data_IF_890812905598
#
_entry.id   IF_890812905598
#
_cell.length_a   1.000
_cell.length_b   1.000
_cell.length_c   1.000
_cell.angle_alpha   90.00
_cell.angle_beta   90.00
_cell.angle_gamma   90.00
#
_symmetry.space_group_name_H-M   'P 1'
#
loop_
_entity.id
_entity.type
_entity.pdbx_description
1 polymer ?
#
# COMPACT_ATOMS: atom_id res chain seq x y z
N UNK A 1 16.55 -22.27 0.15
CA UNK A 1 15.28 -21.79 1.10
C UNK A 1 14.66 -20.37 0.84
N UNK A 2 13.58 -19.67 0.40
CA UNK A 2 13.35 -18.52 0.05
C UNK A 2 12.93 -17.96 1.45
N UNK A 3 14.13 -16.72 2.52
CA UNK A 3 13.11 -16.75 3.94
C UNK A 3 11.90 -15.54 3.37
N UNK A 4 10.64 -15.97 3.67
CA UNK A 4 9.20 -15.62 3.49
C UNK A 4 9.61 -14.57 4.44
N UNK A 5 10.18 -13.62 4.30
CA UNK A 5 10.43 -12.12 4.61
C UNK A 5 8.67 -10.93 4.38
N UNK A 6 7.99 -11.43 5.24
CA UNK A 6 6.71 -10.34 5.10
C UNK A 6 5.99 -9.31 6.38
N UNK A 7 7.22 -8.45 6.02
CA UNK A 7 6.79 -7.39 6.75
C UNK A 7 5.24 -7.08 7.00
N UNK A 8 4.50 -7.18 6.14
CA UNK A 8 2.75 -7.00 5.95
C UNK A 8 2.30 -8.10 7.33
N UNK A 9 2.79 -9.29 7.35
CA UNK A 9 2.44 -9.65 8.81
C UNK A 9 3.14 -9.64 10.05
N UNK A 10 4.52 -9.01 10.09
CA UNK A 10 4.94 -8.42 10.80
C UNK A 10 4.47 -7.33 11.95
N UNK A 11 3.75 -6.37 10.48
CA UNK A 11 2.88 -5.45 11.51
C UNK A 11 1.54 -5.96 11.72
N UNK A 12 0.95 -7.05 10.93
CA UNK A 12 -0.13 -7.41 11.69
C UNK A 12 -0.20 -7.98 13.25
N UNK A 13 1.11 -9.02 13.13
CA UNK A 13 1.41 -9.79 14.41
C UNK A 13 2.00 -8.27 15.60
N UNK A 14 2.59 -7.12 15.17
CA UNK A 14 3.14 -5.88 16.05
C UNK A 14 1.88 -5.59 16.62
N UNK A 15 0.10 -5.48 15.90
CA UNK A 15 -0.43 -4.82 16.61
C UNK A 15 -1.52 -5.88 17.53
N UNK A 16 -1.54 -7.25 17.40
CA UNK A 16 -2.33 -8.16 18.40
C UNK A 16 -2.03 -8.02 19.85
N UNK A 17 -2.84 -8.17 20.40
CA UNK A 17 -2.94 -7.56 22.00
C UNK A 17 -1.76 -7.93 22.89
N UNK A 18 -1.17 -7.50 23.26
CA UNK A 18 0.45 -7.95 23.95
C UNK A 18 0.06 -9.41 24.96
N UNK A 19 -0.80 -9.31 25.56
CA UNK A 19 -1.41 -11.08 25.97
C UNK A 19 -1.06 -12.30 25.21
N UNK A 20 -0.71 -12.16 23.84
CA UNK A 20 -0.97 -12.97 22.62
C UNK A 20 1.19 -13.20 22.61
N UNK A 21 1.35 -14.54 22.23
CA UNK A 21 2.64 -14.76 22.22
C UNK A 21 2.58 -14.41 20.31
N UNK A 22 3.67 -13.50 20.41
CA UNK A 22 3.37 -12.89 19.03
C UNK A 22 4.89 -13.95 18.00
N UNK A 23 5.56 -14.58 18.53
CA UNK A 23 6.61 -15.31 17.90
C UNK A 23 5.89 -16.42 17.93
N UNK A 24 4.72 -17.17 18.69
CA UNK A 24 4.25 -18.34 17.99
C UNK A 24 3.28 -18.20 16.81
N UNK A 25 2.88 -16.68 16.66
CA UNK A 25 1.74 -16.51 15.81
C UNK A 25 2.76 -16.62 14.59
N UNK A 26 4.16 -15.57 14.60
CA UNK A 26 5.24 -15.24 13.75
C UNK A 26 5.36 -17.13 13.01
N UNK A 27 5.73 -18.02 14.03
CA UNK A 27 6.13 -19.13 13.59
C UNK A 27 4.95 -20.41 13.01
N UNK A 28 3.71 -19.95 13.08
CA UNK A 28 2.49 -20.41 12.68
C UNK A 28 1.96 -20.04 11.32
N UNK A 29 2.49 -19.37 10.57
CA UNK A 29 2.07 -18.18 9.25
C UNK A 29 4.13 -19.02 8.38
N UNK A 30 4.62 -19.44 9.27
CA UNK A 30 6.10 -20.23 8.14
C UNK A 30 7.20 -18.40 8.62
N UNK A 31 7.01 -17.67 9.78
CA UNK A 31 8.03 -16.87 9.66
C UNK A 31 8.92 -17.14 10.84
N UNK A 32 10.22 -16.93 10.58
CA UNK A 32 11.20 -17.30 11.89
C UNK A 32 11.25 -15.66 12.61
N UNK A 33 10.99 -15.93 14.27
CA UNK A 33 11.06 -14.05 14.56
C UNK A 33 12.08 -13.63 14.43
N UNK A 34 12.80 -14.34 14.39
CA UNK A 34 14.76 -13.43 14.93
C UNK A 34 14.93 -13.03 13.04
N UNK A 35 14.08 -13.96 11.90
CA UNK A 35 14.68 -13.33 10.61
C UNK A 35 14.79 -11.89 10.29
N UNK A 36 16.02 -11.45 9.95
CA UNK A 36 16.21 -10.34 9.65
C UNK A 36 15.10 -9.56 8.78
N UNK A 37 14.37 -8.68 9.52
CA UNK A 37 13.21 -8.24 7.64
C UNK A 37 14.17 -6.90 7.24
N UNK A 38 14.76 -7.52 6.05
CA UNK A 38 14.96 -6.42 5.02
C UNK A 38 14.43 -6.16 3.59
N UNK A 39 13.86 -4.93 4.37
CA UNK A 39 12.63 -4.66 3.12
C UNK A 39 13.80 -4.48 1.19
N UNK A 40 15.17 -4.25 1.50
CA UNK A 40 15.93 -4.26 0.60
C UNK A 40 16.15 -5.67 -0.10
N UNK A 41 16.02 -7.10 0.21
CA UNK A 41 15.58 -7.74 -0.35
C UNK A 41 14.39 -7.77 -1.24
N UNK A 42 13.02 -7.26 -0.75
CA UNK A 42 11.80 -7.24 -1.90
C UNK A 42 12.29 -6.38 -3.05
N UNK A 43 12.83 -4.84 -2.57
CA UNK A 43 13.30 -3.91 -3.75
C UNK A 43 14.33 -4.98 -4.58
N UNK A 44 15.21 -5.55 -3.63
CA UNK A 44 16.07 -5.93 -4.97
C UNK A 44 15.70 -7.29 -5.82
N UNK A 45 14.48 -8.40 -5.06
CA UNK A 45 13.50 -8.76 -5.88
C UNK A 45 13.16 -8.00 -6.72
N UNK A 46 11.96 -7.38 -6.80
CA UNK A 46 11.63 -6.17 -7.73
C UNK A 46 12.70 -6.24 -9.17
N UNK A 47 13.59 -5.51 -8.29
CA UNK A 47 14.40 -4.63 -9.39
C UNK A 47 15.26 -6.43 -10.24
N UNK A 48 15.56 -7.22 -9.68
CA UNK A 48 16.16 -8.36 -10.51
C UNK A 48 15.21 -9.14 -11.28
N UNK A 49 13.82 -9.27 -10.68
CA UNK A 49 12.70 -9.41 -11.23
C UNK A 49 12.39 -9.24 -12.59
N UNK A 50 12.32 -7.69 -12.75
CA UNK A 50 12.17 -6.95 -14.05
C UNK A 50 13.29 -7.15 -14.74
N UNK A 51 14.76 -7.58 -14.75
CA UNK A 51 15.43 -7.82 -15.23
C UNK A 51 15.38 -9.07 -16.10
N UNK A 52 14.50 -9.98 -15.72
CA UNK A 52 14.07 -11.26 -16.66
C UNK A 52 13.69 -10.97 -17.58
N UNK A 53 12.39 -9.94 -17.41
CA UNK A 53 11.90 -9.68 -18.68
C UNK A 53 12.43 -9.00 -19.73
N UNK A 54 11.75 -9.20 -20.76
CA UNK A 54 13.15 -8.58 -22.22
C UNK A 54 11.95 -8.32 -23.17
N UNK A 55 12.10 -6.91 -24.14
CA UNK A 55 11.83 -6.83 -25.04
C UNK A 55 10.49 -5.77 -24.99
N UNK A 56 9.08 -5.96 -24.87
CA UNK A 56 8.52 -4.92 -24.39
C UNK A 56 7.53 -4.95 -23.56
N UNK A 57 7.83 -6.66 -22.82
CA UNK A 57 7.53 -7.13 -21.75
C UNK A 57 7.98 -6.23 -20.38
N UNK A 58 9.07 -5.53 -20.40
CA UNK A 58 10.13 -4.90 -19.54
C UNK A 58 9.50 -3.90 -19.82
N UNK A 59 8.99 -3.05 -20.73
CA UNK A 59 8.60 -1.56 -21.12
C UNK A 59 7.50 -2.12 -20.17
N UNK A 60 6.36 -2.74 -20.62
CA UNK A 60 4.87 -2.98 -19.88
C UNK A 60 5.18 -2.96 -18.61
N UNK A 61 6.25 -3.78 -17.81
CA UNK A 61 6.29 -3.58 -16.62
C UNK A 61 6.57 -2.87 -15.56
N UNK A 62 7.49 -1.78 -16.60
CA UNK A 62 8.15 -0.91 -15.65
C UNK A 62 7.02 0.59 -15.62
N UNK A 63 6.24 0.26 -16.92
CA UNK A 63 5.02 1.48 -17.05
C UNK A 63 4.03 0.98 -16.11
N UNK A 64 3.92 -0.11 -15.75
CA UNK A 64 2.30 -0.58 -14.89
C UNK A 64 3.26 0.06 -13.60
N UNK A 65 4.48 -0.39 -13.19
CA UNK A 65 4.99 -0.06 -11.83
C UNK A 65 5.23 1.28 -11.78
N UNK A 66 5.46 2.55 -12.54
CA UNK A 66 5.60 3.59 -12.96
C UNK A 66 4.17 4.59 -12.58
N UNK A 67 3.07 3.73 -13.47
CA UNK A 67 1.82 3.85 -13.26
C UNK A 67 1.05 3.90 -11.58
N UNK A 68 1.61 2.68 -11.12
CA UNK A 68 0.98 2.58 -9.69
C UNK A 68 2.01 3.02 -8.63
N UNK A 69 3.62 3.78 -8.98
CA UNK A 69 3.58 3.99 -7.92
C UNK A 69 4.03 6.16 -7.85
N UNK A 70 3.80 6.39 -9.05
CA UNK A 70 2.86 7.77 -9.54
C UNK A 70 1.55 8.07 -9.15
N UNK A 71 0.96 7.28 -9.69
CA UNK A 71 -0.79 7.73 -9.98
C UNK A 71 -1.58 6.75 -8.12
N UNK A 72 -0.89 6.00 -7.62
CA UNK A 72 -1.38 5.23 -6.62
C UNK A 72 -0.83 5.50 -5.28
N UNK A 73 0.47 5.88 -5.31
CA UNK A 73 1.61 5.29 -4.07
C UNK A 73 1.53 7.26 -3.53
N UNK A 74 1.88 7.57 -4.36
CA UNK A 74 2.20 9.03 -4.05
C UNK A 74 1.34 9.61 -3.68
N UNK A 75 0.12 9.52 -4.09
CA UNK A 75 -1.22 10.27 -4.00
C UNK A 75 -1.91 10.09 -2.14
N UNK A 76 -1.74 8.43 -2.40
CA UNK A 76 -1.53 7.98 -0.85
C UNK A 76 -1.07 8.96 0.48
N UNK A 77 0.13 8.26 0.21
CA UNK A 77 1.19 9.14 0.84
C UNK A 77 1.40 10.55 1.39
N UNK A 78 1.13 11.17 -0.23
CA UNK A 78 1.42 13.15 -0.32
C UNK A 78 -0.01 13.37 0.27
N UNK A 79 -1.18 12.73 0.33
CA UNK A 79 -2.55 13.77 0.42
C UNK A 79 -3.43 12.89 1.55
N UNK A 80 -3.85 11.72 0.74
CA UNK A 80 -4.78 10.99 1.66
C UNK A 80 -4.61 10.66 3.01
N UNK A 81 -3.14 10.19 3.37
CA UNK A 81 -2.68 9.64 4.89
C UNK A 81 -2.79 11.25 5.08
N UNK A 82 -2.16 12.32 5.15
CA UNK A 82 -2.40 13.62 6.06
C UNK A 82 -3.76 14.07 6.04
N UNK A 83 -4.80 13.64 5.22
CA UNK A 83 -6.12 14.38 5.33
C UNK A 83 -6.74 13.25 6.34
N UNK A 84 -6.32 11.80 6.38
CA UNK A 84 -6.58 10.99 6.92
C UNK A 84 -6.13 11.31 8.32
N UNK A 85 -5.34 11.63 8.68
CA UNK A 85 -4.58 11.93 10.05
C UNK A 85 -4.88 13.26 10.35
N UNK A 86 -5.64 14.21 9.76
CA UNK A 86 -6.29 15.29 10.34
C UNK A 86 -7.19 15.03 11.02
N UNK A 87 -8.09 14.17 10.13
CA UNK A 87 -9.56 13.99 10.47
C UNK A 87 -9.48 12.82 11.95
N UNK A 88 -8.19 12.16 12.19
CA UNK A 88 -8.55 11.55 13.36
C UNK A 88 -8.28 12.29 14.53
N UNK A 89 -7.91 13.37 14.32
CA UNK A 89 -7.79 14.41 15.14
C UNK A 89 -8.58 15.25 15.92
N UNK A 90 -9.64 15.13 15.07
CA UNK A 90 -10.89 15.75 15.52
C UNK A 90 -11.03 14.62 17.17
N UNK A 91 -12.32 15.08 17.50
CA UNK A 91 -12.26 14.85 18.44
C UNK A 91 -14.32 15.20 19.10
N UNK A 92 -14.69 13.96 17.66
CA UNK A 92 -16.17 13.94 17.77
C UNK A 92 -16.88 13.95 18.62
N UNK A 93 -16.90 13.68 19.61
CA UNK A 93 -17.98 13.44 20.53
C UNK A 93 -17.80 14.99 21.35
N UNK A 94 -16.82 15.82 21.09
CA UNK A 94 -17.19 17.00 22.02
C UNK A 94 -17.80 17.64 20.74
N UNK A 95 -17.85 17.91 19.50
CA UNK A 95 -18.49 18.51 18.39
C UNK A 95 -19.85 18.72 18.25
N UNK A 96 -20.06 20.13 17.64
CA UNK A 96 -21.55 20.27 17.36
C UNK A 96 -21.47 19.58 16.02
N UNK A 97 -23.38 19.49 15.56
CA UNK A 97 -23.37 18.92 14.28
C UNK A 97 -23.04 20.07 13.01
N UNK A 98 -22.89 20.72 13.12
CA UNK A 98 -22.41 21.92 12.89
C UNK A 98 -21.06 22.06 12.28
N UNK A 99 -20.46 21.64 13.32
CA UNK A 99 -18.71 21.83 13.19
C UNK A 99 -18.38 20.30 12.39
N UNK A 100 -19.34 19.56 12.69
CA UNK A 100 -18.85 17.69 12.17
C UNK A 100 -19.35 18.40 10.33
N UNK A 101 -20.17 18.68 9.83
CA UNK A 101 -20.45 19.40 8.57
C UNK A 101 -19.61 20.63 8.50
N UNK A 102 -18.99 21.25 8.72
CA UNK A 102 -18.01 22.24 8.26
C UNK A 102 -16.61 21.03 8.03
N UNK A 103 -16.07 20.17 8.97
CA UNK A 103 -14.86 19.31 8.97
C UNK A 103 -15.19 18.34 7.48
N UNK A 104 -16.67 18.07 7.62
CA UNK A 104 -16.90 16.95 6.20
C UNK A 104 -16.72 17.58 4.85
N UNK A 105 -17.65 18.93 4.96
CA UNK A 105 -17.25 19.83 3.63
C UNK A 105 -16.02 20.33 3.05
N UNK A 106 -14.33 20.43 4.00
CA UNK A 106 -13.37 20.47 4.44
C UNK A 106 -12.51 19.24 3.07
N UNK A 107 -12.67 18.21 4.17
CA UNK A 107 -12.03 16.60 4.16
C UNK A 107 -12.73 16.18 2.65
N UNK A 108 -14.07 15.86 2.44
CA UNK A 108 -14.59 15.09 1.79
C UNK A 108 -14.23 15.61 0.05
N UNK A 109 -14.16 16.51 -0.62
CA UNK A 109 -14.09 16.85 -1.79
C UNK A 109 -12.55 16.92 -2.48
N UNK A 110 -11.73 17.17 -1.72
CA UNK A 110 -10.65 16.80 -1.52
C UNK A 110 -9.95 15.20 -1.67
N UNK A 111 -10.33 14.60 -0.60
CA UNK A 111 -10.04 13.29 0.03
C UNK A 111 -10.84 12.29 -1.71
N UNK A 112 -11.80 13.00 -1.78
CA UNK A 112 -13.17 11.87 -2.59
C UNK A 112 -12.58 11.85 -3.99
N UNK A 113 -11.89 13.11 -4.47
CA UNK A 113 -11.08 13.56 -5.99
C UNK A 113 -10.09 12.99 -6.32
N UNK A 114 -8.89 12.73 -4.86
CA UNK A 114 -7.72 12.01 -4.78
C UNK A 114 -7.78 10.87 -5.23
N UNK A 115 -8.91 10.05 -4.10
CA UNK A 115 -9.54 8.57 -4.23
C UNK A 115 -9.77 8.28 -5.71
N UNK A 116 -10.44 8.93 -6.40
CA UNK A 116 -10.95 9.05 -7.82
C UNK A 116 -9.81 9.21 -8.79
N UNK A 117 -8.59 9.99 -8.63
CA UNK A 117 -7.49 9.38 -9.20
C UNK A 117 -6.75 8.23 -9.17
N UNK A 118 -6.48 7.61 -8.08
CA UNK A 118 -6.06 6.69 -7.23
C UNK A 118 -6.62 5.38 -8.03
N UNK A 119 -7.90 5.39 -8.26
CA UNK A 119 -8.57 4.34 -9.01
C UNK A 119 -8.94 4.08 -9.73
N UNK A 120 -8.20 5.28 -10.92
CA UNK A 120 -7.66 5.33 -12.23
C UNK A 120 -6.90 4.99 -12.36
N UNK A 121 -6.07 5.28 -11.62
CA UNK A 121 -4.51 4.81 -11.99
C UNK A 121 -4.58 3.62 -11.61
N UNK A 122 -4.85 2.85 -10.74
CA UNK A 122 -5.02 1.31 -9.88
C UNK A 122 -5.85 0.75 -11.54
N UNK A 123 -7.45 0.90 -12.54
CA UNK A 123 -7.30 0.47 -12.95
C UNK A 123 -6.82 0.29 -14.20
N UNK A 124 -5.49 1.30 -14.75
CA UNK A 124 -4.63 1.21 -15.40
C UNK A 124 -3.52 0.50 -15.74
N UNK A 125 -2.93 0.12 -14.06
CA UNK A 125 -1.53 -0.54 -13.98
C UNK A 125 -2.42 -1.80 -14.06
N UNK A 126 -3.65 -2.37 -13.17
CA UNK A 126 -3.75 -3.48 -13.61
C UNK A 126 -4.16 -4.08 -14.98
N UNK A 127 -4.62 -3.23 -15.99
CA UNK A 127 -5.07 -3.15 -17.51
C UNK A 127 -3.58 -3.32 -18.23
N UNK A 128 -2.67 -2.84 -17.63
CA UNK A 128 -1.00 -2.60 -18.18
C UNK A 128 -0.98 -4.59 -17.75
N UNK A 129 -0.67 -5.13 -16.54
CA UNK A 129 -0.62 -5.97 -16.24
C UNK A 129 -1.15 -6.85 -16.95
N UNK A 130 -2.44 -7.31 -16.79
CA UNK A 130 -3.36 -8.39 -17.63
C UNK A 130 -3.19 -8.09 -19.07
N UNK A 131 -2.67 -6.84 -19.68
CA UNK A 131 -1.63 -7.16 -21.29
C UNK A 131 -0.82 -7.81 -21.73
N UNK A 132 0.19 -7.55 -20.16
CA UNK A 132 1.66 -8.17 -20.19
C UNK A 132 1.12 -9.56 -20.58
N UNK A 133 0.11 -10.45 -19.82
CA UNK A 133 -0.13 -11.71 -19.89
C UNK A 133 -0.89 -12.13 -20.92
N UNK A 134 -2.16 -11.03 -22.18
CA UNK A 134 -2.63 -11.72 -23.39
C UNK A 134 -2.11 -11.20 -24.41
N UNK A 135 -0.79 -10.80 -24.56
CA UNK A 135 0.33 -10.51 -25.58
C UNK A 135 -0.62 -10.08 -26.47
N UNK A 136 -0.43 -8.74 -26.91
CA UNK A 136 -1.12 -8.12 -27.95
C UNK A 136 -0.30 -8.18 -29.17
#
# INVERSE_FOLDING_TARGET
MGQITSLFVRKVVEEVEDSLDKEALLRSVGIEPDSPVDPSQMVAAAVLGTAWFNGVDRWLVLAAAATYLIGVQLPKIAINVPLNNQLQRQDVDAMTELSLREVRTEFEPRWIRWNAIRTIFAILTSALLIGLEFKI
#
